data_IF_816761330148
#
_entry.id   IF_816761330148
#
_cell.length_a   1.000
_cell.length_b   1.000
_cell.length_c   1.000
_cell.angle_alpha   90.00
_cell.angle_beta   90.00
_cell.angle_gamma   90.00
#
_symmetry.space_group_name_H-M   'P 1'
#
loop_
_entity.id
_entity.type
_entity.pdbx_description
1 polymer ?
#
# COMPACT_ATOMS: atom_id res chain seq x y z
N UNK A 1 54.54 -68.92 26.82
CA UNK A 1 52.59 -68.95 27.08
C UNK A 1 52.23 -67.31 26.65
N UNK A 2 52.16 -67.36 25.58
CA UNK A 2 51.84 -65.86 24.54
C UNK A 2 50.82 -65.15 25.05
N UNK A 3 50.72 -63.95 25.33
CA UNK A 3 49.35 -62.76 25.21
C UNK A 3 49.52 -61.79 24.25
N UNK A 4 48.63 -61.92 23.79
CA UNK A 4 48.54 -61.27 22.23
C UNK A 4 47.78 -60.02 22.59
N UNK A 5 48.22 -58.95 22.59
CA UNK A 5 47.47 -57.74 22.46
C UNK A 5 46.82 -57.37 21.38
N UNK A 6 45.37 -57.32 21.55
CA UNK A 6 44.70 -56.84 20.41
C UNK A 6 44.35 -55.28 20.89
N UNK A 7 45.14 -54.41 19.52
CA UNK A 7 45.04 -52.61 19.30
C UNK A 7 43.47 -52.81 18.79
N UNK A 8 42.48 -51.92 19.48
CA UNK A 8 40.96 -51.77 18.74
C UNK A 8 41.48 -50.24 18.09
N UNK A 9 41.29 -49.85 17.48
CA UNK A 9 41.31 -48.65 16.57
C UNK A 9 39.98 -48.04 16.30
N UNK A 10 39.79 -46.63 17.23
CA UNK A 10 38.56 -46.34 17.68
C UNK A 10 38.83 -45.16 15.99
N UNK A 11 38.13 -45.18 14.94
CA UNK A 11 38.10 -44.06 14.16
C UNK A 11 36.88 -43.23 14.59
N UNK A 12 37.19 -41.69 14.87
CA UNK A 12 36.90 -40.84 15.29
C UNK A 12 36.28 -40.25 13.86
N UNK A 13 34.99 -40.62 13.75
CA UNK A 13 33.96 -40.29 12.45
C UNK A 13 33.92 -38.37 12.94
N UNK A 14 34.42 -37.47 12.55
CA UNK A 14 34.58 -35.72 12.33
C UNK A 14 33.37 -35.66 11.77
N UNK A 15 31.93 -36.14 12.66
CA UNK A 15 31.08 -35.58 12.09
C UNK A 15 31.11 -33.46 12.23
N UNK A 16 31.48 -33.20 10.68
CA UNK A 16 31.39 -31.69 11.10
C UNK A 16 29.82 -31.15 10.45
N UNK A 17 29.30 -30.47 11.80
CA UNK A 17 28.51 -29.56 11.94
C UNK A 17 28.16 -28.97 10.33
N UNK A 18 27.62 -28.98 9.56
CA UNK A 18 26.76 -28.26 8.97
C UNK A 18 25.93 -27.18 9.61
N UNK A 19 25.95 -25.56 9.45
CA UNK A 19 24.85 -25.20 10.27
C UNK A 19 23.44 -25.53 9.02
N UNK A 20 22.69 -25.54 9.58
CA UNK A 20 21.21 -26.19 9.30
C UNK A 20 20.69 -24.36 8.76
N UNK A 21 20.89 -24.50 7.91
CA UNK A 21 20.21 -23.25 7.04
C UNK A 21 18.87 -23.91 6.29
N UNK A 22 17.75 -23.95 7.47
CA UNK A 22 16.69 -24.41 7.05
C UNK A 22 15.79 -23.40 6.65
N UNK A 23 16.12 -22.46 5.85
CA UNK A 23 15.20 -21.76 5.23
C UNK A 23 14.75 -21.92 3.70
N UNK A 24 13.15 -22.74 3.41
CA UNK A 24 12.98 -23.38 2.32
C UNK A 24 12.72 -22.61 0.82
N UNK A 25 13.75 -22.58 0.33
CA UNK A 25 14.00 -22.32 -1.30
C UNK A 25 12.91 -22.99 -1.53
N UNK A 26 11.85 -21.95 -2.60
CA UNK A 26 11.01 -22.55 -3.05
C UNK A 26 11.38 -23.98 -4.03
N UNK A 27 10.31 -24.86 -3.17
CA UNK A 27 10.54 -26.02 -4.34
C UNK A 27 10.08 -25.54 -5.76
N UNK A 28 10.76 -25.86 -7.01
CA UNK A 28 10.41 -25.15 -8.20
C UNK A 28 9.23 -25.86 -8.21
N UNK A 29 8.34 -25.83 -8.45
CA UNK A 29 7.22 -26.59 -9.29
C UNK A 29 7.27 -27.56 -10.40
N UNK A 30 6.97 -28.70 -10.14
CA UNK A 30 7.27 -29.71 -11.29
C UNK A 30 6.88 -29.68 -12.77
N UNK A 31 7.09 -29.47 -13.87
CA UNK A 31 6.64 -29.15 -15.32
C UNK A 31 5.91 -30.61 -14.73
N UNK A 32 3.81 -30.01 -14.64
CA UNK A 32 2.88 -31.04 -15.07
C UNK A 32 2.65 -31.30 -16.42
N UNK A 33 2.10 -32.77 -16.48
CA UNK A 33 2.02 -33.43 -18.12
C UNK A 33 0.83 -32.50 -18.56
N UNK A 34 0.23 -32.58 -20.00
CA UNK A 34 -0.37 -31.55 -20.75
C UNK A 34 -1.75 -31.78 -20.19
N UNK A 35 -2.41 -32.99 -19.36
CA UNK A 35 -3.65 -33.01 -18.98
C UNK A 35 -3.99 -33.04 -17.83
N UNK A 36 -2.77 -32.61 -16.94
CA UNK A 36 -3.07 -31.88 -16.13
C UNK A 36 -2.79 -30.15 -15.66
N UNK A 37 -2.55 -29.67 -17.06
CA UNK A 37 -2.72 -28.32 -16.52
C UNK A 37 -3.92 -27.60 -16.97
N UNK A 38 -4.70 -28.00 -16.30
CA UNK A 38 -5.98 -27.82 -16.14
C UNK A 38 -6.27 -26.02 -16.24
N UNK A 39 -7.18 -25.34 -16.94
CA UNK A 39 -7.37 -23.33 -16.77
C UNK A 39 -7.02 -23.35 -15.42
N UNK A 40 -7.46 -23.69 -14.33
CA UNK A 40 -7.63 -23.29 -12.87
C UNK A 40 -5.77 -23.68 -12.76
N UNK A 41 -4.82 -24.62 -12.75
CA UNK A 41 -3.94 -24.81 -12.71
C UNK A 41 -2.83 -23.82 -13.33
N UNK A 42 -3.85 -23.75 -14.75
CA UNK A 42 -2.78 -22.27 -15.40
C UNK A 42 -2.95 -20.95 -14.84
N UNK A 43 -4.58 -20.77 -13.72
CA UNK A 43 -4.41 -19.67 -13.62
C UNK A 43 -3.81 -19.59 -12.28
N UNK A 44 -3.45 -20.64 -10.81
CA UNK A 44 -3.47 -20.37 -9.98
C UNK A 44 -1.18 -20.37 -10.30
N UNK A 45 -1.10 -21.07 -11.25
CA UNK A 45 0.54 -20.62 -11.62
C UNK A 45 0.90 -19.65 -12.21
N UNK A 46 0.42 -18.87 -12.49
CA UNK A 46 0.35 -17.45 -12.77
C UNK A 46 0.50 -16.23 -12.20
N UNK A 47 -0.48 -16.87 -10.75
CA UNK A 47 -1.25 -15.59 -10.30
C UNK A 47 0.13 -15.97 -8.62
N UNK A 48 0.66 -17.07 -8.34
CA UNK A 48 1.06 -17.41 -7.32
C UNK A 48 2.34 -16.83 -6.85
N UNK A 49 3.37 -15.98 -8.34
CA UNK A 49 4.71 -15.46 -7.97
C UNK A 49 4.21 -13.97 -6.92
N UNK A 50 2.77 -13.55 -7.48
CA UNK A 50 2.26 -12.05 -6.52
C UNK A 50 1.41 -12.18 -5.45
N UNK A 51 1.26 -13.45 -4.91
CA UNK A 51 0.43 -13.52 -3.70
C UNK A 51 2.14 -13.67 -2.60
N UNK A 52 1.47 -13.11 -1.65
CA UNK A 52 2.47 -12.70 -0.76
C UNK A 52 2.21 -12.92 0.50
N UNK A 53 2.93 -13.49 1.81
CA UNK A 53 2.30 -13.94 3.24
C UNK A 53 2.82 -12.66 4.33
N UNK A 54 1.87 -12.29 4.91
CA UNK A 54 1.84 -10.93 5.76
C UNK A 54 1.66 -11.60 7.09
N UNK A 55 3.02 -11.16 8.15
CA UNK A 55 2.90 -11.47 9.23
C UNK A 55 3.75 -10.45 10.23
N UNK A 56 4.06 -10.79 11.22
CA UNK A 56 4.53 -10.64 12.31
C UNK A 56 5.60 -11.19 13.23
N UNK A 57 7.26 -10.68 13.45
CA UNK A 57 7.79 -11.59 13.90
C UNK A 57 7.89 -11.44 15.67
N UNK A 58 7.53 -12.08 16.20
CA UNK A 58 7.59 -12.13 17.93
C UNK A 58 9.10 -12.92 18.15
N UNK A 59 9.35 -12.31 19.41
CA UNK A 59 10.29 -12.73 19.75
C UNK A 59 9.88 -13.87 21.22
N UNK A 60 10.02 -14.86 21.03
CA UNK A 60 10.06 -16.11 21.66
C UNK A 60 11.34 -16.45 22.72
N UNK A 61 11.01 -16.03 24.03
CA UNK A 61 11.96 -16.33 25.50
C UNK A 61 11.56 -17.80 25.11
N UNK A 62 12.28 -18.96 24.64
CA UNK A 62 12.22 -20.27 24.83
C UNK A 62 13.30 -20.70 26.48
N UNK A 63 11.92 -20.80 27.57
CA UNK A 63 12.57 -21.33 28.57
C UNK A 63 12.64 -22.73 28.58
N UNK A 64 14.08 -23.07 28.38
CA UNK A 64 14.06 -24.43 28.01
C UNK A 64 13.65 -25.48 29.30
N UNK A 65 13.33 -25.22 30.67
CA UNK A 65 12.89 -26.10 31.67
C UNK A 65 12.02 -25.94 32.74
N UNK A 66 10.91 -25.85 33.15
CA UNK A 66 10.27 -25.55 34.33
C UNK A 66 11.37 -25.85 35.64
N UNK A 67 12.26 -26.59 35.44
CA UNK A 67 12.89 -26.63 36.51
C UNK A 67 13.99 -26.68 36.51
N UNK A 68 14.41 -25.86 35.77
CA UNK A 68 16.09 -24.68 35.72
C UNK A 68 15.90 -23.38 36.57
N UNK A 69 14.35 -23.18 37.00
CA UNK A 69 14.06 -22.29 37.51
C UNK A 69 15.06 -22.49 39.25
N UNK A 70 14.85 -23.42 39.65
CA UNK A 70 15.16 -23.80 40.88
C UNK A 70 16.79 -23.83 41.11
N UNK A 71 17.57 -24.37 39.75
CA UNK A 71 18.72 -24.40 40.10
C UNK A 71 19.53 -23.09 39.21
N UNK A 72 19.21 -21.97 38.83
CA UNK A 72 19.50 -21.05 38.39
C UNK A 72 20.89 -20.23 38.53
N UNK A 73 21.46 -20.26 39.54
CA UNK A 73 22.79 -19.50 40.18
C UNK A 73 23.90 -20.93 39.81
N UNK A 74 24.02 -21.75 39.19
CA UNK A 74 25.05 -22.60 39.18
C UNK A 74 25.15 -22.89 37.41
N UNK A 75 24.22 -22.91 36.40
CA UNK A 75 24.52 -23.02 34.90
C UNK A 75 23.69 -21.80 34.56
N UNK A 76 24.02 -20.52 34.14
CA UNK A 76 23.47 -19.71 33.41
C UNK A 76 23.94 -20.31 32.27
N UNK A 77 22.57 -21.00 30.91
CA UNK A 77 22.70 -20.65 29.85
C UNK A 77 22.11 -19.94 29.18
N UNK A 78 22.34 -18.69 28.71
CA UNK A 78 21.80 -17.55 28.42
C UNK A 78 20.38 -18.33 27.47
N UNK A 79 19.35 -17.33 27.55
CA UNK A 79 17.48 -17.99 27.63
C UNK A 79 17.80 -17.42 25.56
N UNK A 80 17.68 -18.67 25.23
CA UNK A 80 17.84 -18.53 23.63
C UNK A 80 16.30 -17.78 23.00
N UNK A 81 16.32 -16.28 22.72
CA UNK A 81 15.67 -15.77 22.17
C UNK A 81 15.46 -16.62 20.53
N UNK A 82 14.40 -17.12 20.41
CA UNK A 82 13.93 -17.82 19.01
C UNK A 82 12.99 -16.42 18.58
N UNK A 83 13.44 -15.98 17.27
CA UNK A 83 12.73 -15.35 16.29
C UNK A 83 11.78 -15.81 15.42
N UNK A 84 10.35 -16.23 15.72
CA UNK A 84 9.43 -16.72 15.01
C UNK A 84 8.58 -16.27 14.26
N UNK A 85 8.26 -16.10 12.94
CA UNK A 85 7.24 -15.36 11.88
C UNK A 85 5.74 -15.70 12.46
N UNK A 86 5.12 -14.60 12.90
CA UNK A 86 3.61 -15.16 13.45
C UNK A 86 2.61 -14.70 12.28
N UNK A 87 2.44 -15.59 11.16
CA UNK A 87 1.14 -15.10 9.99
C UNK A 87 0.16 -14.32 10.65
N UNK A 88 -0.53 -13.21 9.78
CA UNK A 88 -1.49 -12.66 9.84
C UNK A 88 -2.57 -12.91 9.05
N UNK A 89 -2.32 -12.52 7.74
CA UNK A 89 -2.72 -13.19 6.80
C UNK A 89 -1.75 -13.05 5.36
N UNK A 90 -2.78 -12.66 4.15
CA UNK A 90 -1.87 -12.80 2.65
C UNK A 90 -2.20 -11.46 2.37
N UNK A 91 -1.03 -10.86 1.23
CA UNK A 91 -1.68 -9.44 0.25
C UNK A 91 -1.32 -10.04 -1.09
N UNK A 92 -1.21 -9.28 -2.03
CA UNK A 92 -0.98 -8.99 -3.41
C UNK A 92 -0.33 -8.16 -3.84
N UNK A 93 0.86 -8.58 -4.32
CA UNK A 93 2.16 -7.63 -4.74
C UNK A 93 1.62 -6.98 -6.19
N UNK A 94 1.60 -5.79 -6.30
CA UNK A 94 0.87 -5.01 -7.04
C UNK A 94 1.96 -4.38 -8.62
N UNK A 95 2.60 -4.28 -7.68
CA UNK A 95 3.73 -3.52 -8.57
C UNK A 95 5.24 -3.73 -8.60
N UNK A 96 5.85 -3.74 -9.24
CA UNK A 96 7.72 -4.38 -9.31
C UNK A 96 8.52 -3.79 -8.14
N UNK A 97 8.25 -2.75 -8.16
CA UNK A 97 8.91 -1.34 -6.61
C UNK A 97 8.29 -2.57 -5.04
N UNK A 98 7.69 -3.24 -5.29
CA UNK A 98 7.29 -4.27 -4.07
C UNK A 98 5.99 -3.52 -3.31
N UNK A 99 4.76 -2.74 -3.85
CA UNK A 99 3.78 -2.07 -3.87
C UNK A 99 2.85 -3.32 -3.29
N UNK A 100 1.96 -3.82 -1.73
CA UNK A 100 1.25 -5.10 -1.87
C UNK A 100 -0.15 -4.52 -1.31
N UNK A 101 -1.22 -4.67 -1.79
CA UNK A 101 -2.57 -4.83 -1.21
C UNK A 101 -2.37 -6.09 -0.22
N UNK A 102 -3.38 -5.29 0.82
CA UNK A 102 -3.76 -6.39 1.65
C UNK A 102 -5.49 -5.83 2.52
N UNK A 103 -5.83 -6.56 3.12
CA UNK A 103 -6.48 -6.35 4.23
C UNK A 103 -6.13 -5.40 5.21
N UNK A 104 -6.98 -4.00 5.71
CA UNK A 104 -6.38 -3.39 7.00
C UNK A 104 -6.38 -4.05 8.09
N UNK A 105 -7.33 -4.71 8.23
CA UNK A 105 -7.33 -5.88 9.51
C UNK A 105 -6.64 -6.62 9.81
N UNK A 106 -5.81 -6.71 9.12
CA UNK A 106 -4.72 -7.82 8.88
C UNK A 106 -3.44 -7.13 9.30
N UNK A 107 -3.18 -6.20 9.01
CA UNK A 107 -2.04 -5.36 9.56
C UNK A 107 -2.05 -4.93 10.65
N UNK A 108 -3.47 -3.86 11.17
CA UNK A 108 -4.25 -3.06 12.32
C UNK A 108 -3.28 -2.81 13.55
N UNK A 109 -2.92 -4.24 14.12
CA UNK A 109 -2.64 -4.58 15.31
C UNK A 109 -0.94 -5.03 15.35
N UNK A 110 -0.15 -5.31 14.20
CA UNK A 110 1.38 -5.49 13.92
C UNK A 110 1.92 -4.84 14.36
N UNK A 111 3.18 -4.64 15.24
CA UNK A 111 4.06 -3.89 15.51
C UNK A 111 5.34 -3.73 14.73
N UNK A 112 5.09 -5.00 13.34
CA UNK A 112 6.20 -4.71 12.70
C UNK A 112 4.94 -5.50 11.76
N UNK A 113 5.72 -5.03 10.30
CA UNK A 113 5.06 -5.99 9.65
C UNK A 113 5.99 -6.31 8.79
N UNK A 114 6.31 -7.86 8.39
CA UNK A 114 7.22 -8.62 8.02
C UNK A 114 6.33 -9.45 6.14
N UNK A 115 6.96 -9.22 5.76
CA UNK A 115 6.26 -10.23 4.27
C UNK A 115 7.58 -11.22 3.83
N UNK A 116 6.91 -12.05 3.36
CA UNK A 116 7.61 -13.05 3.06
C UNK A 116 6.61 -13.25 1.68
N UNK A 117 8.03 -13.68 0.46
CA UNK A 117 7.50 -13.45 -1.27
C UNK A 117 7.32 -15.13 -1.32
N UNK A 118 6.46 -15.31 -2.31
CA UNK A 118 6.36 -16.76 -2.94
C UNK A 118 7.46 -17.52 -3.10
N UNK A 119 8.68 -17.25 -3.28
CA UNK A 119 10.36 -17.38 -3.10
C UNK A 119 10.47 -17.58 -1.56
N UNK A 120 9.83 -17.72 -0.57
CA UNK A 120 10.34 -17.56 0.45
C UNK A 120 11.79 -16.29 0.84
N UNK A 121 11.51 -15.39 -0.12
CA UNK A 121 12.39 -14.21 0.07
C UNK A 121 11.61 -13.03 1.78
N UNK A 122 12.50 -12.90 2.43
CA UNK A 122 12.09 -12.08 3.51
C UNK A 122 12.15 -11.23 3.75
N UNK A 123 10.88 -9.59 3.64
CA UNK A 123 10.94 -7.98 3.71
C UNK A 123 10.36 -7.39 4.69
N UNK A 124 10.26 -6.44 4.78
CA UNK A 124 9.64 -5.57 5.94
C UNK A 124 9.09 -5.02 5.32
N UNK A 125 7.88 -4.35 5.81
CA UNK A 125 6.87 -3.76 4.70
C UNK A 125 6.20 -2.44 5.85
N UNK A 126 6.33 -1.31 5.46
CA UNK A 126 5.27 0.16 5.92
C UNK A 126 3.98 0.02 5.36
N UNK A 127 3.19 0.56 6.17
CA UNK A 127 1.84 1.30 5.33
C UNK A 127 1.96 2.65 4.64
N UNK A 128 1.67 2.48 4.01
CA UNK A 128 1.42 3.71 2.49
C UNK A 128 0.35 4.38 3.12
N UNK A 129 -0.46 3.80 2.73
CA UNK A 129 -2.28 4.02 2.88
C UNK A 129 -3.08 3.00 3.72
N UNK A 130 -4.06 3.39 3.95
CA UNK A 130 -5.20 2.34 4.60
C UNK A 130 -6.60 3.25 4.42
N UNK A 131 -7.58 2.40 4.33
CA UNK A 131 -8.96 2.47 4.85
C UNK A 131 -9.79 1.53 5.62
N UNK A 132 -10.25 2.27 6.46
CA UNK A 132 -10.69 0.97 7.56
C UNK A 132 -12.36 0.82 7.38
N UNK A 133 -12.90 1.80 6.80
CA UNK A 133 -14.42 1.29 5.99
C UNK A 133 -14.42 0.29 4.94
N UNK A 134 -13.34 0.42 3.93
CA UNK A 134 -13.39 -0.38 2.79
C UNK A 134 -12.58 -1.96 3.15
N UNK A 135 -11.69 -1.84 4.76
CA UNK A 135 -10.70 -2.61 5.12
C UNK A 135 -9.49 -2.67 3.86
N UNK A 136 -9.34 -1.99 3.05
CA UNK A 136 -7.91 -1.83 2.36
C UNK A 136 -6.37 -1.53 3.12
N UNK A 137 -5.47 -2.00 2.58
CA UNK A 137 -4.48 -1.49 3.14
C UNK A 137 -3.51 -1.30 2.08
N UNK A 138 -2.60 -0.73 1.88
CA UNK A 138 -1.53 -0.37 0.79
C UNK A 138 -0.06 -0.64 1.60
N UNK A 139 0.71 -1.46 1.12
CA UNK A 139 2.03 -1.66 1.98
C UNK A 139 2.96 -1.38 1.03
N UNK A 140 4.19 -0.89 1.17
CA UNK A 140 5.73 -1.05 0.31
C UNK A 140 6.78 -1.75 1.30
N UNK A 141 7.16 -2.90 0.29
CA UNK A 141 8.96 -3.32 0.80
C UNK A 141 9.78 -2.49 0.80
N UNK A 142 10.03 -2.54 2.01
CA UNK A 142 11.53 -2.15 2.59
C UNK A 142 12.38 -3.01 1.71
N UNK A 143 13.93 -2.54 1.47
CA UNK A 143 14.72 -2.99 0.49
C UNK A 143 15.09 -2.87 -1.02
N UNK A 144 15.85 -3.22 -1.43
CA UNK A 144 15.52 -3.31 -3.11
C UNK A 144 15.73 -4.58 -3.18
N UNK A 145 14.84 -5.26 -4.52
CA UNK A 145 13.70 -6.13 -4.51
C UNK A 145 14.52 -5.63 -6.47
N UNK A 146 14.38 -7.24 -7.02
CA UNK A 146 14.57 -7.41 -8.32
C UNK A 146 13.97 -8.70 -8.74
N UNK A 147 12.85 -8.34 -9.67
CA UNK A 147 12.58 -9.40 -10.70
C UNK A 147 10.89 -9.63 -9.62
N UNK A 148 10.45 -9.08 -9.14
CA UNK A 148 9.15 -8.81 -8.41
C UNK A 148 7.81 -8.80 -9.90
N UNK A 149 7.21 -10.10 -9.76
CA UNK A 149 6.22 -10.67 -10.91
C UNK A 149 5.01 -9.91 -10.15
N UNK A 150 4.31 -8.15 -10.60
CA UNK A 150 2.82 -7.77 -10.31
C UNK A 150 1.58 -8.80 -10.70
N UNK A 151 0.43 -8.52 -10.13
CA UNK A 151 -0.77 -8.88 -9.96
C UNK A 151 -1.25 -8.33 -11.60
N UNK A 152 -1.41 -9.39 -12.36
CA UNK A 152 -2.42 -8.59 -13.57
C UNK A 152 -3.66 -8.34 -13.39
N UNK A 153 -4.06 -7.44 -13.48
CA UNK A 153 -5.85 -6.97 -12.80
C UNK A 153 -6.65 -7.28 -14.08
N UNK A 154 -8.23 -8.12 -13.75
CA UNK A 154 -9.03 -8.50 -14.72
C UNK A 154 -9.76 -6.89 -14.99
N UNK A 155 -10.34 -6.45 -16.06
CA UNK A 155 -10.94 -5.36 -16.05
C UNK A 155 -12.62 -5.20 -15.37
N UNK A 156 -12.52 -4.32 -14.98
CA UNK A 156 -13.71 -3.96 -13.43
C UNK A 156 -14.86 -4.71 -13.72
N UNK A 157 -15.43 -4.60 -14.98
CA UNK A 157 -16.67 -4.63 -15.22
C UNK A 157 -16.97 -6.08 -15.93
N UNK A 158 -15.70 -7.10 -15.50
CA UNK A 158 -15.59 -8.75 -16.48
C UNK A 158 -15.87 -9.48 -15.69
N UNK A 159 -16.98 -9.59 -14.90
CA UNK A 159 -17.69 -10.39 -13.95
C UNK A 159 -19.04 -11.10 -14.16
N UNK A 160 -18.19 -12.42 -14.28
CA UNK A 160 -19.16 -13.36 -15.13
C UNK A 160 -20.47 -14.30 -13.75
N UNK A 161 -21.68 -14.06 -13.71
CA UNK A 161 -22.16 -14.75 -12.13
C UNK A 161 -22.27 -16.29 -12.90
N UNK A 162 -21.30 -16.95 -11.48
CA UNK A 162 -21.13 -18.12 -11.87
C UNK A 162 -20.04 -18.80 -12.78
N UNK A 163 -19.10 -17.57 -12.84
CA UNK A 163 -17.54 -17.94 -13.76
C UNK A 163 -16.99 -18.74 -12.39
N UNK A 164 -15.56 -19.49 -12.73
CA UNK A 164 -15.12 -19.94 -11.88
C UNK A 164 -13.31 -19.30 -11.25
N UNK A 165 -13.82 -18.74 -9.97
CA UNK A 165 -13.10 -17.97 -9.49
C UNK A 165 -12.39 -18.93 -8.36
N UNK A 166 -11.03 -18.35 -7.82
CA UNK A 166 -9.96 -19.05 -7.50
C UNK A 166 -9.70 -18.00 -6.35
N UNK A 167 -9.82 -18.67 -5.10
CA UNK A 167 -9.19 -18.08 -3.76
C UNK A 167 -7.97 -18.17 -3.27
N UNK A 168 -6.53 -17.86 -3.32
CA UNK A 168 -5.79 -17.87 -3.30
C UNK A 168 -4.66 -17.05 -1.82
N UNK A 169 -4.11 -17.77 -0.70
CA UNK A 169 -3.51 -17.31 0.42
C UNK A 169 -2.68 -18.29 0.66
N UNK A 170 -1.52 -17.70 1.53
CA UNK A 170 0.13 -18.20 2.43
C UNK A 170 -0.80 -18.29 3.75
N UNK A 171 -1.34 -18.87 4.36
CA UNK A 171 -2.06 -18.86 5.71
C UNK A 171 -0.80 -19.86 6.49
N UNK A 172 -0.06 -19.05 7.61
CA UNK A 172 0.65 -19.99 8.46
C UNK A 172 2.33 -19.72 8.00
N UNK A 173 2.49 -19.77 6.49
CA UNK A 173 3.59 -19.39 5.74
C UNK A 173 4.44 -20.52 5.40
N UNK A 174 3.37 -21.66 5.62
CA UNK A 174 3.63 -23.30 5.54
C UNK A 174 3.47 -23.72 4.29
N UNK A 175 3.19 -22.80 3.41
CA UNK A 175 2.68 -22.84 1.95
C UNK A 175 1.44 -21.98 1.42
N UNK A 176 1.15 -22.05 0.19
CA UNK A 176 0.18 -21.48 -0.72
C UNK A 176 -0.90 -22.53 0.29
N UNK A 177 -2.09 -21.87 0.17
CA UNK A 177 -3.51 -22.43 -0.24
C UNK A 177 -4.38 -22.01 -1.11
N UNK A 178 -4.55 -22.77 -1.74
CA UNK A 178 -5.83 -22.55 -3.11
C UNK A 178 -7.30 -23.42 -3.03
N UNK A 179 -8.54 -22.40 -3.04
CA UNK A 179 -9.35 -23.01 -2.85
C UNK A 179 -10.49 -22.78 -4.44
N UNK A 180 -11.16 -22.96 -4.81
CA UNK A 180 -11.54 -22.91 -6.40
C UNK A 180 -13.37 -22.89 -6.03
N UNK A 181 -13.95 -21.85 -6.50
CA UNK A 181 -15.51 -21.88 -6.35
C UNK A 181 -15.99 -21.08 -7.70
N UNK A 182 -17.31 -21.03 -7.26
CA UNK A 182 -17.90 -19.74 -8.34
C UNK A 182 -18.42 -18.65 -7.52
N UNK A 183 -18.23 -17.49 -8.88
CA UNK A 183 -18.70 -16.01 -8.77
C UNK A 183 -20.46 -16.26 -8.41
N UNK A 184 -20.72 -16.24 -6.69
CA UNK A 184 -21.99 -16.64 -6.68
C UNK A 184 -23.02 -15.60 -6.59
N UNK A 185 -22.57 -13.78 -6.55
CA UNK A 185 -23.48 -12.99 -6.13
C UNK A 185 -22.38 -11.84 -6.79
N UNK A 186 -23.47 -10.70 -7.35
CA UNK A 186 -22.64 -9.10 -7.22
C UNK A 186 -23.15 -8.50 -5.87
N UNK A 187 -22.61 -7.59 -5.70
CA UNK A 187 -23.06 -5.78 -4.95
C UNK A 187 -23.92 -6.74 -3.56
N UNK A 188 -23.00 -7.62 -3.74
CA UNK A 188 -23.45 -8.04 -1.88
C UNK A 188 -23.00 -6.94 -0.84
N UNK A 189 -23.72 -6.31 0.05
CA UNK A 189 -23.92 -5.62 1.59
C UNK A 189 -23.80 -6.16 2.60
N UNK A 190 -23.40 -6.36 3.99
CA UNK A 190 -23.94 -6.87 5.08
C UNK A 190 -23.17 -5.79 6.42
N UNK A 191 -23.53 -6.36 7.64
CA UNK A 191 -23.14 -5.45 8.73
C UNK A 191 -22.76 -6.13 9.76
N UNK A 192 -21.07 -5.78 9.66
CA UNK A 192 -20.85 -6.48 11.38
C UNK A 192 -20.49 -6.23 12.06
N UNK A 193 -21.16 -6.04 13.12
CA UNK A 193 -20.51 -4.85 14.35
C UNK A 193 -21.23 -3.69 14.05
N UNK A 194 -20.60 -2.87 13.86
CA UNK A 194 -20.46 -1.37 13.83
C UNK A 194 -19.93 -0.82 12.13
N UNK A 195 -19.82 -2.03 11.39
CA UNK A 195 -19.36 -1.96 10.58
C UNK A 195 -19.88 -2.35 9.24
N UNK A 196 -20.43 -1.76 8.20
CA UNK A 196 -21.27 -1.97 7.23
C UNK A 196 -20.07 -1.76 5.86
N UNK A 197 -20.30 -3.01 5.68
CA UNK A 197 -19.57 -3.78 4.03
C UNK A 197 -20.64 -2.91 2.53
N UNK A 198 -20.01 -2.93 2.16
CA UNK A 198 -20.84 -2.52 0.48
C UNK A 198 -20.31 -3.34 -0.89
N UNK A 199 -21.29 -3.63 -1.67
CA UNK A 199 -20.68 -4.03 -3.12
C UNK A 199 -19.67 -5.06 -3.11
N UNK A 200 -19.69 -6.11 -2.41
CA UNK A 200 -18.78 -6.99 -2.54
C UNK A 200 -19.15 -7.90 -3.65
N UNK A 201 -18.04 -8.68 -3.62
CA UNK A 201 -18.05 -10.54 -4.72
C UNK A 201 -18.48 -10.98 -3.48
N UNK A 202 -19.67 -12.11 -3.63
CA UNK A 202 -19.98 -13.44 -3.20
C UNK A 202 -19.44 -14.51 -3.88
N UNK A 203 -19.01 -15.59 -3.38
CA UNK A 203 -18.25 -16.70 -3.91
C UNK A 203 -18.52 -17.76 -2.51
N UNK A 204 -18.46 -18.97 -3.37
CA UNK A 204 -18.32 -20.58 -2.41
C UNK A 204 -16.99 -21.12 -2.63
N UNK A 205 -15.71 -20.10 -3.21
CA UNK A 205 -14.49 -20.53 -2.84
C UNK A 205 -14.40 -20.47 -1.06
N UNK A 206 -13.64 -21.28 -0.50
CA UNK A 206 -13.49 -21.74 0.82
C UNK A 206 -12.40 -20.44 0.96
N UNK A 207 -13.36 -19.60 1.77
CA UNK A 207 -12.44 -18.39 2.22
C UNK A 207 -12.18 -18.81 4.00
N UNK A 208 -10.80 -18.74 4.44
CA UNK A 208 -10.46 -19.10 5.91
C UNK A 208 -9.67 -17.81 6.26
N UNK A 209 -9.32 -17.69 7.84
CA UNK A 209 -8.12 -16.98 8.25
C UNK A 209 -7.07 -17.75 7.73
N UNK A 210 -6.16 -16.74 7.02
CA UNK A 210 -5.04 -16.58 6.06
C UNK A 210 -4.78 -16.92 4.48
N UNK A 211 -6.30 -16.48 4.01
CA UNK A 211 -6.15 -16.18 2.51
C UNK A 211 -6.90 -14.86 2.51
N UNK A 212 -7.29 -14.41 3.83
CA UNK A 212 -7.92 -12.86 3.85
C UNK A 212 -6.81 -11.69 3.40
N UNK A 213 -6.83 -10.65 2.62
CA UNK A 213 -5.86 -9.95 2.14
C UNK A 213 -5.05 -10.61 0.70
N UNK A 214 -4.93 -11.92 0.98
CA UNK A 214 -4.90 -12.09 -0.90
C UNK A 214 -5.92 -11.96 -1.68
N UNK A 215 -5.52 -12.53 -2.93
CA UNK A 215 -6.36 -12.19 -4.12
C UNK A 215 -7.12 -13.20 -4.13
N UNK A 216 -8.60 -12.80 -4.69
CA UNK A 216 -9.76 -13.65 -5.77
C UNK A 216 -9.20 -13.78 -7.11
N UNK A 217 -9.29 -14.77 -7.93
CA UNK A 217 -8.78 -14.29 -9.49
C UNK A 217 -9.78 -15.19 -10.21
N UNK A 218 -9.50 -14.91 -11.40
CA UNK A 218 -10.36 -15.86 -12.59
C UNK A 218 -9.65 -16.73 -13.32
N UNK A 219 -10.15 -17.41 -13.98
CA UNK A 219 -9.43 -18.30 -15.08
C UNK A 219 -8.38 -18.08 -16.01
N UNK A 220 -8.28 -16.94 -16.26
CA UNK A 220 -7.09 -16.36 -17.19
C UNK A 220 -5.91 -15.66 -16.32
N UNK A 221 -6.00 -15.86 -14.95
CA UNK A 221 -4.99 -16.16 -13.72
C UNK A 221 -5.33 -13.94 -13.05
N UNK A 222 -6.28 -13.47 -13.69
CA UNK A 222 -5.99 -12.15 -12.91
C UNK A 222 -6.90 -11.94 -12.36
N UNK A 223 -6.40 -10.65 -11.51
CA UNK A 223 -6.83 -10.64 -10.20
C UNK A 223 -8.38 -10.04 -10.53
N UNK A 224 -9.45 -10.16 -9.44
CA UNK A 224 -10.84 -9.89 -9.77
C UNK A 224 -11.26 -9.07 -8.01
N UNK A 225 -10.66 -9.34 -7.38
CA UNK A 225 -10.76 -8.72 -6.16
C UNK A 225 -9.55 -9.20 -4.92
N UNK A 226 -9.92 -8.78 -4.01
CA UNK A 226 -9.00 -9.29 -2.45
C UNK A 226 -10.48 -10.12 -1.58
N UNK A 227 -9.74 -11.38 -1.26
CA UNK A 227 -10.36 -11.92 -0.53
C UNK A 227 -10.71 -11.07 1.04
N UNK A 228 -11.85 -11.53 1.67
CA UNK A 228 -12.27 -11.03 3.05
C UNK A 228 -12.53 -12.28 3.77
N UNK A 229 -11.99 -12.26 4.94
CA UNK A 229 -12.39 -13.12 5.50
C UNK A 229 -13.41 -12.86 6.35
N UNK A 230 -14.79 -14.00 6.66
CA UNK A 230 -15.93 -13.14 7.44
C UNK A 230 -16.72 -14.56 7.91
N UNK A 231 -17.55 -14.60 8.62
CA UNK A 231 -18.81 -15.01 9.63
C UNK A 231 -18.60 -16.31 9.59
N UNK A 232 -17.48 -16.91 10.77
CA UNK A 232 -17.61 -18.42 11.60
C UNK A 232 -18.73 -18.88 11.36
N UNK A 233 -19.79 -18.44 10.76
CA UNK A 233 -21.77 -19.42 11.16
C UNK A 233 -22.03 -19.39 9.73
N UNK A 234 -21.23 -19.22 8.27
CA UNK A 234 -21.76 -19.33 7.06
C UNK A 234 -21.29 -20.33 6.19
N UNK A 235 -21.39 -21.59 6.22
CA UNK A 235 -20.57 -22.28 5.15
C UNK A 235 -20.91 -22.12 3.65
N UNK A 236 -19.70 -22.13 3.22
CA UNK A 236 -20.07 -21.79 1.65
C UNK A 236 -20.26 -20.57 1.42
N UNK A 237 -19.98 -19.21 2.21
CA UNK A 237 -20.47 -18.05 1.57
C UNK A 237 -18.80 -17.41 2.24
N UNK A 238 -17.81 -17.18 1.16
CA UNK A 238 -17.18 -16.10 0.81
C UNK A 238 -17.09 -14.91 0.67
N UNK A 239 -16.76 -14.06 0.98
CA UNK A 239 -16.64 -12.42 0.29
C UNK A 239 -15.50 -11.91 -0.19
N UNK A 240 -15.42 -11.28 -1.24
CA UNK A 240 -14.62 -10.21 -1.61
C UNK A 240 -14.48 -8.63 -2.03
N UNK A 241 -13.62 -8.20 -1.67
CA UNK A 241 -13.23 -6.78 -2.13
C UNK A 241 -13.27 -7.20 -3.83
N UNK A 242 -14.13 -6.30 -4.66
CA UNK A 242 -14.20 -5.80 -6.00
C UNK A 242 -12.65 -4.87 -6.53
N UNK A 243 -12.07 -5.09 -7.71
CA UNK A 243 -11.51 -4.20 -7.66
C UNK A 243 -12.38 -3.12 -8.19
N UNK A 244 -12.92 -2.72 -8.60
CA UNK A 244 -14.06 -1.27 -8.78
C UNK A 244 -14.14 -0.59 -7.61
N UNK A 245 -13.81 -1.33 -6.49
CA UNK A 245 -13.49 -0.36 -5.11
C UNK A 245 -11.99 -0.35 -4.99
N UNK A 246 -10.90 -1.33 -4.89
CA UNK A 246 -9.77 -1.32 -5.03
C UNK A 246 -8.92 -0.13 -6.04
N UNK A 247 -9.35 -0.12 -7.24
CA UNK A 247 -8.80 1.17 -7.97
C UNK A 247 -8.72 2.84 -7.94
N UNK A 248 -10.40 2.87 -7.04
CA UNK A 248 -9.85 4.37 -6.69
C UNK A 248 -9.09 4.96 -5.04
N UNK A 249 -8.88 3.95 -4.70
CA UNK A 249 -8.13 4.00 -3.77
C UNK A 249 -7.02 4.03 -3.63
N UNK A 250 -6.38 3.08 -4.71
CA UNK A 250 -4.97 2.65 -5.34
C UNK A 250 -4.69 4.43 -6.06
N UNK A 251 -5.61 5.02 -6.86
CA UNK A 251 -5.37 5.81 -7.64
C UNK A 251 -4.96 6.94 -6.71
N UNK A 252 -5.73 7.00 -5.45
CA UNK A 252 -5.58 7.93 -4.72
C UNK A 252 -4.22 7.97 -4.06
N UNK A 253 -3.62 6.97 -3.48
CA UNK A 253 -2.41 6.74 -2.32
C UNK A 253 -1.52 6.30 -3.32
N UNK A 254 -1.70 6.10 -4.73
CA UNK A 254 -0.09 6.41 -5.89
C UNK A 254 -0.29 7.48 -6.19
N UNK A 255 -0.83 8.86 -5.47
CA UNK A 255 -0.20 10.36 -6.47
C UNK A 255 0.80 10.92 -5.57
N UNK A 256 1.39 11.48 -6.76
CA UNK A 256 3.15 11.71 -6.35
C UNK A 256 3.68 12.58 -5.05
N UNK A 257 2.18 13.39 -5.85
CA UNK A 257 2.22 14.47 -4.16
C UNK A 257 2.42 14.06 -2.73
N UNK A 258 1.79 12.44 -3.15
CA UNK A 258 2.01 12.02 -0.82
C UNK A 258 3.58 11.75 -1.23
N UNK A 259 4.29 11.60 -2.02
CA UNK A 259 5.65 10.37 -1.68
C UNK A 259 6.47 11.91 -2.65
N UNK A 260 6.73 13.00 -3.06
CA UNK A 260 7.62 13.48 -3.47
C UNK A 260 6.87 15.10 -3.59
N UNK A 261 7.18 16.01 -4.40
CA UNK A 261 7.23 17.56 -4.81
C UNK A 261 7.07 17.20 -6.52
N UNK A 262 7.25 16.02 -7.22
CA UNK A 262 6.35 15.60 -8.63
C UNK A 262 5.38 16.39 -8.79
N UNK A 263 5.48 17.11 -10.50
CA UNK A 263 4.64 17.63 -10.65
C UNK A 263 4.53 17.52 -12.10
N UNK A 264 2.74 17.04 -12.54
CA UNK A 264 2.71 17.07 -13.96
C UNK A 264 2.13 17.78 -14.57
N UNK A 265 0.97 18.25 -14.11
CA UNK A 265 -0.02 19.41 -14.03
C UNK A 265 -1.76 18.52 -14.49
N UNK A 266 -1.53 17.10 -14.38
CA UNK A 266 -2.89 16.70 -14.43
C UNK A 266 -2.87 15.88 -12.75
N UNK A 267 -4.27 15.81 -12.72
CA UNK A 267 -4.39 15.36 -11.03
C UNK A 267 -4.78 13.85 -11.06
N UNK A 268 -3.10 12.69 -10.46
CA UNK A 268 -3.17 11.71 -10.72
C UNK A 268 -4.87 10.70 -10.26
N UNK A 269 -5.12 11.18 -9.45
CA UNK A 269 -6.72 10.58 -8.78
C UNK A 269 -7.76 11.10 -9.68
N UNK A 270 -7.90 11.80 -10.72
CA UNK A 270 -8.21 12.40 -11.89
C UNK A 270 -8.72 10.71 -12.21
N UNK A 271 -10.12 10.80 -13.11
CA UNK A 271 -10.64 9.72 -13.82
C UNK A 271 -10.09 9.47 -15.06
N UNK A 272 -8.69 8.74 -15.19
CA UNK A 272 -7.90 8.49 -16.41
C UNK A 272 -8.85 7.70 -17.32
N UNK A 273 -10.15 8.26 -17.74
CA UNK A 273 -10.88 7.38 -18.78
C UNK A 273 -10.41 6.75 -19.36
N UNK A 274 -10.79 5.07 -19.74
CA UNK A 274 -10.03 4.60 -20.83
C UNK A 274 -10.84 4.54 -22.04
N UNK A 275 -10.12 4.70 -23.04
CA UNK A 275 -10.43 4.76 -24.85
C UNK A 275 -10.86 3.83 -24.45
N UNK A 276 -12.20 4.05 -25.81
CA UNK A 276 -12.98 3.31 -26.77
C UNK A 276 -12.90 2.13 -26.83
N UNK A 277 -11.70 1.62 -27.42
CA UNK A 277 -11.47 0.96 -28.07
C UNK A 277 -10.21 -0.20 -26.78
N UNK A 278 -10.38 0.26 -25.57
CA UNK A 278 -9.76 -0.36 -24.42
C UNK A 278 -8.06 -0.39 -24.53
N UNK A 279 -7.43 0.44 -25.26
CA UNK A 279 -6.52 1.02 -25.62
C UNK A 279 -5.43 2.09 -25.17
N UNK A 280 -4.97 2.19 -23.77
CA UNK A 280 -4.92 3.20 -23.32
C UNK A 280 -5.73 3.99 -22.51
N UNK A 281 -4.99 5.30 -21.56
CA UNK A 281 -5.71 5.92 -20.80
C UNK A 281 -6.30 7.51 -22.21
N UNK A 282 -6.82 7.98 -21.48
CA UNK A 282 -7.38 9.58 -21.93
C UNK A 282 -6.63 10.40 -20.36
N UNK A 283 -6.00 11.54 -20.92
CA UNK A 283 -5.78 12.64 -19.72
C UNK A 283 -6.86 13.53 -19.36
N UNK A 284 -7.05 13.36 -17.98
CA UNK A 284 -8.19 14.34 -17.24
C UNK A 284 -7.19 15.69 -17.88
N UNK A 285 -8.16 16.80 -16.76
CA UNK A 285 -7.99 18.08 -16.82
C UNK A 285 -6.24 18.53 -16.83
N UNK A 286 -5.50 18.81 -18.13
CA UNK A 286 -4.00 19.22 -18.08
C UNK A 286 -4.32 20.99 -18.26
N UNK A 287 -3.66 21.09 -16.67
CA UNK A 287 -3.56 22.59 -16.01
C UNK A 287 -2.59 23.08 -17.19
N UNK A 288 -2.93 24.39 -17.13
CA UNK A 288 -2.26 25.29 -17.85
C UNK A 288 -0.69 25.80 -17.46
N UNK A 289 -0.10 25.88 -17.92
CA UNK A 289 1.76 26.19 -17.33
C UNK A 289 2.49 25.22 -17.02
N UNK A 290 1.64 23.85 -16.99
CA UNK A 290 2.06 22.76 -16.42
C UNK A 290 3.21 21.94 -17.50
N UNK A 291 4.11 21.02 -16.35
CA UNK A 291 4.96 20.34 -17.66
C UNK A 291 4.10 19.66 -18.64
N UNK A 292 3.08 18.66 -19.02
CA UNK A 292 2.25 17.99 -19.14
C UNK A 292 1.99 19.25 -21.04
N UNK A 293 1.14 20.26 -20.09
CA UNK A 293 0.93 21.56 -21.06
C UNK A 293 1.88 22.11 -22.18
N UNK A 294 3.26 22.26 -21.44
CA UNK A 294 4.41 22.64 -22.23
C UNK A 294 5.33 21.52 -22.75
N UNK A 295 5.19 20.33 -23.34
CA UNK A 295 5.11 19.24 -23.83
C UNK A 295 3.99 19.22 -24.83
N UNK A 296 2.90 19.69 -25.11
CA UNK A 296 2.26 19.76 -26.28
C UNK A 296 0.76 18.87 -25.95
N UNK A 297 0.98 18.49 -24.82
CA UNK A 297 -0.30 17.67 -24.32
C UNK A 297 -1.47 18.73 -23.77
N UNK A 298 -2.77 17.84 -24.35
CA UNK A 298 -4.14 18.10 -23.50
C UNK A 298 -4.86 17.77 -23.39
N UNK A 299 -5.92 18.18 -22.44
CA UNK A 299 -7.19 17.45 -21.91
C UNK A 299 -7.93 16.37 -22.89
N UNK A 300 -7.51 14.91 -22.77
CA UNK A 300 -8.45 14.29 -23.57
C UNK A 300 -7.55 13.42 -24.22
N UNK A 301 -6.19 13.92 -24.52
CA UNK A 301 -5.44 13.66 -25.15
C UNK A 301 -5.14 11.49 -24.86
N UNK A 302 -4.57 10.90 -25.55
CA UNK A 302 -4.51 9.44 -25.55
C UNK A 302 -3.28 9.38 -24.79
N UNK A 303 -2.91 8.47 -23.99
CA UNK A 303 -1.52 8.54 -23.29
C UNK A 303 -1.72 6.04 -23.50
N UNK A 304 -0.85 5.75 -24.03
CA UNK A 304 -0.62 4.19 -24.31
C UNK A 304 0.73 3.67 -23.36
N UNK A 305 1.28 4.53 -23.02
CA UNK A 305 2.52 4.05 -22.29
C UNK A 305 2.91 5.03 -21.57
N UNK A 306 3.51 4.52 -20.31
CA UNK A 306 4.17 5.73 -19.21
C UNK A 306 5.97 4.88 -19.29
N UNK A 307 7.03 5.19 -19.37
CA UNK A 307 8.16 4.77 -19.26
C UNK A 307 8.12 3.51 -19.85
N UNK A 308 7.81 2.80 -20.95
CA UNK A 308 7.62 2.12 -21.80
C UNK A 308 6.83 0.98 -21.36
N UNK A 309 5.80 0.85 -20.24
CA UNK A 309 5.03 0.36 -19.35
C UNK A 309 3.00 0.97 -19.74
N UNK A 310 2.64 -0.23 -20.63
CA UNK A 310 1.20 0.32 -20.78
C UNK A 310 0.84 0.56 -20.42
N UNK A 311 -0.54 1.80 -20.10
CA UNK A 311 -1.35 1.76 -19.29
C UNK A 311 -2.66 1.59 -20.11
N UNK A 312 -3.87 1.33 -19.00
CA UNK A 312 -5.00 0.92 -19.53
C UNK A 312 -5.95 1.33 -17.97
N UNK A 313 -5.79 2.16 -16.96
CA UNK A 313 -6.24 2.66 -16.17
C UNK A 313 -5.19 3.46 -15.39
N UNK A 314 -6.35 4.16 -14.18
CA UNK A 314 -5.79 5.04 -13.27
C UNK A 314 -4.80 4.35 -12.29
N UNK A 315 -4.31 2.80 -12.23
CA UNK A 315 -3.63 2.09 -11.19
C UNK A 315 -2.55 2.34 -12.21
N UNK A 316 -2.50 1.86 -13.42
CA UNK A 316 -1.42 1.69 -14.00
C UNK A 316 -0.35 2.91 -14.18
N UNK A 317 -1.14 3.92 -14.94
CA UNK A 317 -0.26 5.46 -13.91
C UNK A 317 0.01 5.23 -12.80
N UNK A 318 -0.43 5.10 -12.22
CA UNK A 318 -0.39 5.86 -10.40
C UNK A 318 0.98 4.26 -10.57
N UNK A 319 1.00 3.50 -10.50
CA UNK A 319 2.25 2.27 -10.27
C UNK A 319 3.68 3.19 -11.07
N UNK A 320 3.80 3.90 -12.30
CA UNK A 320 4.49 4.51 -13.20
C UNK A 320 4.71 6.12 -12.04
N UNK A 321 3.95 6.94 -11.86
CA UNK A 321 3.83 8.40 -11.26
C UNK A 321 4.41 8.65 -10.03
N UNK A 322 3.89 7.33 -8.71
CA UNK A 322 4.23 7.47 -7.55
C UNK A 322 5.47 8.15 -6.92
N UNK A 323 6.51 7.45 -7.74
CA UNK A 323 8.32 7.28 -7.33
C UNK A 323 8.85 8.57 -7.72
N UNK A 324 7.65 9.25 -8.96
CA UNK A 324 8.75 10.34 -9.78
C UNK A 324 9.37 11.13 -9.01
N UNK A 325 10.02 11.95 -8.92
CA UNK A 325 10.35 12.98 -8.30
C UNK A 325 10.55 14.56 -9.39
N UNK A 326 10.97 15.87 -8.53
CA UNK A 326 11.29 16.70 -9.77
C UNK A 326 12.73 16.33 -10.38
N UNK A 327 12.48 17.20 -11.61
CA UNK A 327 13.78 16.60 -12.09
C UNK A 327 13.66 15.41 -13.22
N UNK A 328 12.96 14.52 -12.69
CA UNK A 328 12.79 13.07 -13.67
C UNK A 328 12.29 13.76 -14.67
N UNK A 329 12.44 12.41 -15.76
CA UNK A 329 12.10 12.51 -17.30
C UNK A 329 10.95 11.35 -17.27
N UNK A 330 9.62 11.80 -17.86
CA UNK A 330 8.70 10.80 -18.44
C UNK A 330 8.53 10.74 -19.79
N UNK A 331 8.49 9.42 -19.83
CA UNK A 331 8.64 9.29 -21.36
C UNK A 331 6.92 9.06 -21.54
N UNK A 332 5.69 9.78 -22.43
CA UNK A 332 4.36 9.37 -22.20
C UNK A 332 4.03 9.04 -23.96
N UNK A 333 4.35 7.85 -24.00
CA UNK A 333 3.85 7.13 -25.50
C UNK A 333 2.47 7.38 -25.92
N UNK A 334 2.19 8.31 -26.51
CA UNK A 334 1.12 8.25 -27.46
C UNK A 334 1.02 7.29 -28.68
N UNK A 335 -0.47 7.18 -29.42
CA UNK A 335 -0.43 6.36 -30.57
C UNK A 335 0.67 6.41 -31.43
N UNK A 336 1.01 7.45 -31.88
CA UNK A 336 1.66 8.30 -32.78
C UNK A 336 3.36 8.26 -32.69
N UNK A 337 3.69 8.76 -31.55
CA UNK A 337 4.94 8.86 -30.82
C UNK A 337 4.89 9.05 -28.97
N UNK A 338 6.71 8.79 -28.97
CA UNK A 338 6.89 8.82 -27.35
C UNK A 338 7.68 10.93 -27.18
N UNK A 339 6.74 11.06 -26.53
CA UNK A 339 7.42 12.43 -25.78
C UNK A 339 7.81 12.58 -24.46
N UNK A 340 9.09 13.33 -24.03
CA UNK A 340 9.54 13.01 -22.86
C UNK A 340 9.40 14.41 -22.06
N UNK A 341 8.66 14.46 -20.79
CA UNK A 341 8.25 15.34 -20.08
C UNK A 341 8.70 15.41 -19.13
N UNK A 342 9.50 16.55 -18.69
CA UNK A 342 10.28 17.04 -17.67
C UNK A 342 9.47 16.87 -16.02
N UNK A 343 9.82 16.47 -15.54
CA UNK A 343 8.98 16.49 -14.08
C UNK A 343 9.49 17.61 -13.54
N UNK A 344 8.35 18.83 -12.85
CA UNK A 344 8.67 20.11 -12.38
C UNK A 344 8.26 19.65 -11.02
N UNK A 345 8.85 20.92 -10.27
CA UNK A 345 8.63 20.89 -8.38
C UNK A 345 6.99 21.93 -8.81
N UNK A 346 5.66 20.56 -7.29
CA UNK A 346 4.29 21.16 -7.55
C UNK A 346 4.82 22.73 -7.10
N UNK A 347 3.71 23.64 -7.50
CA UNK A 347 3.63 25.12 -7.09
C UNK A 347 3.42 24.80 -5.85
N UNK A 348 4.03 26.16 -5.20
CA UNK A 348 4.06 25.82 -3.20
C UNK A 348 2.36 26.13 -2.87
N UNK A 349 1.16 26.99 -3.30
CA UNK A 349 0.22 26.61 -3.19
C UNK A 349 -0.69 25.68 -3.34
N UNK A 350 0.33 25.06 -4.15
CA UNK A 350 -0.76 23.50 -4.84
C UNK A 350 0.06 22.46 -4.05
N UNK A 351 1.02 22.69 -3.46
CA UNK A 351 1.45 21.25 -2.83
C UNK A 351 0.71 21.78 -1.39
N UNK A 352 0.61 22.23 -0.82
CA UNK A 352 -0.02 23.28 0.54
C UNK A 352 -1.32 22.51 0.58
N UNK A 353 -2.08 22.90 -0.95
CA UNK A 353 -3.33 22.45 -0.66
C UNK A 353 -3.92 20.94 -1.10
N UNK A 354 -2.71 20.37 -1.44
CA UNK A 354 -2.55 19.08 -1.69
C UNK A 354 -1.95 17.98 -0.62
N UNK A 355 -1.66 18.71 0.15
CA UNK A 355 -0.88 17.88 0.99
C UNK A 355 -1.40 18.30 3.03
N UNK A 356 -1.76 19.37 2.75
CA UNK A 356 -3.00 19.87 3.79
C UNK A 356 -4.15 20.16 3.73
N UNK A 357 -4.36 19.99 2.41
CA UNK A 357 -6.06 20.30 2.48
C UNK A 357 -6.18 22.05 2.80
N UNK A 358 -5.56 22.73 3.02
CA UNK A 358 -5.87 24.02 3.40
C UNK A 358 -5.41 25.11 2.42
N UNK A 359 -6.00 26.03 2.01
CA UNK A 359 -5.95 26.64 1.02
C UNK A 359 -5.00 28.26 1.80
N UNK A 360 -4.26 28.66 1.31
CA UNK A 360 -3.62 29.73 2.61
C UNK A 360 -3.18 31.19 1.10
N UNK A 361 -3.79 32.26 2.13
CA UNK A 361 -3.77 33.69 1.04
C UNK A 361 -2.43 34.51 2.36
N UNK A 362 -2.41 35.60 2.32
CA UNK A 362 -1.87 36.55 2.79
C UNK A 362 -2.62 37.35 3.35
N UNK A 363 -2.44 37.92 4.22
CA UNK A 363 -2.94 38.60 5.68
C UNK A 363 -3.22 40.03 5.21
N UNK A 364 -3.96 40.51 4.46
CA UNK A 364 -3.95 41.68 3.96
C UNK A 364 -4.41 42.50 4.94
N UNK A 365 -3.96 44.24 4.88
CA UNK A 365 -4.91 45.30 5.76
C UNK A 365 -6.11 45.24 5.78
N UNK A 366 -7.18 45.20 4.74
CA UNK A 366 -8.34 44.95 4.66
C UNK A 366 -8.88 44.19 5.46
N UNK A 367 -8.19 42.89 5.29
CA UNK A 367 -9.15 41.44 5.82
C UNK A 367 -8.60 41.41 7.66
N UNK A 368 -7.21 42.37 7.99
CA UNK A 368 -6.90 42.66 9.43
C UNK A 368 -8.36 43.26 9.90
N UNK A 369 -8.43 44.34 9.43
CA UNK A 369 -9.24 45.63 9.91
C UNK A 369 -10.98 44.85 10.16
N UNK A 370 -11.08 44.20 8.83
CA UNK A 370 -12.69 43.10 8.69
C UNK A 370 -12.69 42.26 9.90
N UNK A 371 -11.79 41.98 10.36
CA UNK A 371 -11.33 40.55 11.61
C UNK A 371 -11.26 41.04 12.72
N UNK A 372 -11.03 42.55 12.94
CA UNK A 372 -10.88 43.20 13.83
C UNK A 372 -9.37 42.94 15.04
N UNK A 373 -8.22 42.93 13.93
CA UNK A 373 -7.02 42.05 14.18
C UNK A 373 -6.22 43.53 14.78
N UNK A 374 -5.07 43.79 15.30
CA UNK A 374 -4.48 44.87 15.18
C UNK A 374 -3.24 45.03 13.75
N UNK A 375 -3.30 45.97 13.67
CA UNK A 375 -2.93 46.18 12.53
C UNK A 375 -1.68 45.97 11.95
N UNK A 376 -0.76 45.17 13.23
CA UNK A 376 0.32 44.78 12.94
C UNK A 376 0.28 43.09 13.37
N UNK A 377 -0.64 42.66 13.15
CA UNK A 377 -0.69 40.95 13.07
C UNK A 377 -0.02 40.46 12.32
N UNK A 378 0.93 39.58 11.82
CA UNK A 378 1.48 38.83 11.34
C UNK A 378 0.58 37.50 11.01
N UNK A 379 1.12 36.92 9.79
CA UNK A 379 0.49 35.45 9.65
C UNK A 379 0.06 35.24 8.48
N UNK A 380 -0.75 34.55 8.17
CA UNK A 380 -1.07 33.65 6.68
C UNK A 380 -2.42 32.93 7.45
N UNK A 381 -3.49 33.73 6.61
CA UNK A 381 -4.64 33.37 6.57
C UNK A 381 -5.41 32.06 5.79
N UNK A 382 -6.46 31.07 6.89
CA UNK A 382 -6.78 30.22 5.99
C UNK A 382 -7.81 30.35 5.22
N UNK A 383 -7.68 30.51 3.76
CA UNK A 383 -8.97 31.41 2.91
C UNK A 383 -9.80 30.60 2.59
N UNK A 384 -9.47 28.84 2.39
CA UNK A 384 -10.25 27.75 2.48
C UNK A 384 -9.83 26.84 2.90
N UNK A 385 -10.88 25.60 2.89
CA UNK A 385 -10.14 24.17 3.40
C UNK A 385 -10.77 23.31 2.59
N UNK A 386 -10.66 22.44 1.76
CA UNK A 386 -10.86 21.47 0.81
C UNK A 386 -11.83 20.26 2.26
N UNK A 387 -13.20 20.47 1.28
CA UNK A 387 -13.87 18.75 1.87
C UNK A 387 -12.73 17.45 1.62
N UNK A 388 -12.85 16.86 2.53
CA UNK A 388 -12.29 15.36 2.40
C UNK A 388 -13.01 14.65 1.47
N UNK A 389 -12.33 13.85 0.15
CA UNK A 389 -12.76 13.03 -0.58
C UNK A 389 -13.55 11.79 0.11
N UNK A 390 -14.72 11.73 -0.51
CA UNK A 390 -15.09 10.59 0.18
C UNK A 390 -14.16 9.32 0.03
N UNK A 391 -13.98 8.48 0.83
CA UNK A 391 -13.23 7.37 1.22
C UNK A 391 -11.57 7.80 0.80
N UNK A 392 -11.27 9.14 1.75
CA UNK A 392 -10.29 10.08 2.18
C UNK A 392 -10.40 9.73 3.41
N UNK A 393 -8.93 8.85 3.98
CA UNK A 393 -9.54 9.14 5.32
C UNK A 393 -8.73 10.30 6.19
N UNK A 394 -10.00 9.86 7.54
CA UNK A 394 -10.24 11.43 8.33
C UNK A 394 -8.99 11.94 8.83
N UNK A 395 -9.22 13.08 7.95
CA UNK A 395 -8.32 14.07 8.22
C UNK A 395 -8.14 14.52 9.89
N UNK A 396 -6.88 14.19 10.16
CA UNK A 396 -6.05 14.03 11.55
C UNK A 396 -6.95 15.06 12.27
N UNK A 397 -6.82 14.39 13.61
CA UNK A 397 -8.05 15.28 15.04
C UNK A 397 -7.45 17.01 14.54
N UNK A 398 -6.60 17.62 14.22
CA UNK A 398 -6.40 19.09 13.89
C UNK A 398 -7.13 19.07 12.86
N UNK A 399 -7.74 18.72 12.22
CA UNK A 399 -9.16 19.34 10.97
C UNK A 399 -10.38 19.78 11.53
N UNK A 400 -10.36 19.05 13.06
CA UNK A 400 -11.69 19.49 13.75
C UNK A 400 -11.07 21.12 14.40
N UNK A 401 -9.99 21.55 14.82
CA UNK A 401 -9.71 22.38 15.46
C UNK A 401 -9.23 23.18 14.50
N UNK A 402 -9.36 23.23 13.03
CA UNK A 402 -8.59 24.25 12.77
C UNK A 402 -9.92 24.59 11.55
N UNK A 403 -9.83 26.07 11.22
CA UNK A 403 -11.03 26.48 10.56
C UNK A 403 -10.56 27.80 9.29
N UNK A 404 -11.57 27.73 8.54
CA UNK A 404 -11.20 29.10 7.49
C UNK A 404 -11.42 30.34 8.25
N UNK A 405 -10.70 31.04 8.04
CA UNK A 405 -10.40 32.37 8.31
C UNK A 405 -9.29 32.54 9.93
N UNK A 406 -8.83 31.02 10.22
CA UNK A 406 -7.83 31.16 11.00
C UNK A 406 -6.48 31.38 10.57
N UNK A 407 -5.86 31.68 11.60
CA UNK A 407 -4.28 32.21 10.78
C UNK A 407 -3.13 31.09 11.22
N UNK A 408 -2.69 30.91 10.25
CA UNK A 408 -0.93 30.31 11.03
C UNK A 408 -0.17 31.45 11.77
N UNK A 409 0.31 30.83 12.73
CA UNK A 409 1.25 32.22 13.17
C UNK A 409 2.64 31.63 13.52
N UNK A 410 2.63 29.76 13.59
CA UNK A 410 3.63 29.20 13.75
C UNK A 410 3.14 27.80 12.74
N UNK A 411 4.58 27.49 12.03
CA UNK A 411 4.55 26.60 10.91
C UNK A 411 6.10 25.80 11.21
N UNK A 412 6.08 24.41 11.48
CA UNK A 412 7.57 24.24 12.16
C UNK A 412 8.55 24.45 13.37
N UNK A 413 9.30 25.12 12.90
CA UNK A 413 10.48 26.42 13.41
C UNK A 413 10.30 27.95 13.05
N UNK A 414 9.53 27.56 11.70
CA UNK A 414 9.21 29.31 11.52
C UNK A 414 8.05 29.76 12.06
N UNK A 415 8.09 31.23 12.60
CA UNK A 415 7.25 31.83 13.17
C UNK A 415 6.96 32.75 12.07
N UNK A 416 5.70 33.29 11.78
CA UNK A 416 4.98 33.92 11.08
C UNK A 416 5.33 33.43 9.70
N UNK A 417 5.28 32.23 8.88
CA UNK A 417 5.83 31.69 8.07
C UNK A 417 4.97 32.31 6.65
N UNK A 418 5.48 32.12 5.38
CA UNK A 418 4.74 32.25 4.22
C UNK A 418 4.23 30.78 3.88
N UNK A 419 3.59 31.23 2.26
CA UNK A 419 3.37 30.11 2.03
C UNK A 419 4.39 29.33 1.27
N UNK A 420 5.23 29.73 1.30
CA UNK A 420 6.88 29.11 0.86
C UNK A 420 7.36 28.36 1.89
N UNK A 421 7.54 28.94 2.87
CA UNK A 421 8.25 28.56 4.09
C UNK A 421 7.41 26.99 4.52
N UNK A 422 5.89 27.00 4.09
CA UNK A 422 5.18 25.72 4.27
C UNK A 422 5.34 24.74 3.51
N UNK A 423 5.36 24.89 2.27
CA UNK A 423 5.92 24.12 0.68
C UNK A 423 7.20 23.79 1.39
N UNK A 424 8.06 24.41 1.77
CA UNK A 424 9.37 24.14 1.97
C UNK A 424 9.86 22.75 3.28
N UNK A 425 9.01 23.13 3.93
CA UNK A 425 9.16 22.36 5.61
C UNK A 425 8.15 20.94 5.10
N UNK A 426 7.28 21.35 3.74
CA UNK A 426 6.73 19.58 3.18
C UNK A 426 7.84 18.54 2.51
N UNK A 427 8.41 19.49 1.66
CA UNK A 427 9.30 18.77 0.30
C UNK A 427 10.22 18.41 1.42
N UNK A 428 9.99 16.53 0.86
CA UNK A 428 11.27 16.23 1.34
C UNK A 428 11.17 15.33 2.79
N UNK A 429 9.92 15.27 2.83
CA UNK A 429 9.11 14.57 4.32
C UNK A 429 8.65 13.26 3.86
N UNK A 430 8.56 12.86 4.99
CA UNK A 430 8.16 11.07 4.74
C UNK A 430 7.10 10.73 5.60
N UNK A 431 6.23 10.15 4.62
CA UNK A 431 4.93 9.60 5.39
C UNK A 431 4.60 9.17 6.52
N UNK A 432 3.74 9.54 7.34
CA UNK A 432 3.91 9.60 9.11
C UNK A 432 4.57 9.99 9.99
N UNK A 433 5.86 11.36 9.34
CA UNK A 433 6.58 12.44 9.93
C UNK A 433 4.75 13.44 9.94
N UNK A 434 5.02 14.02 11.58
CA UNK A 434 4.35 15.23 12.05
C UNK A 434 5.19 16.56 12.28
N UNK A 435 3.85 17.76 11.73
CA UNK A 435 4.73 18.99 11.99
C UNK A 435 3.79 19.32 12.82
N UNK A 436 4.61 20.41 13.99
CA UNK A 436 4.00 21.04 14.98
C UNK A 436 3.56 22.64 14.17
N UNK A 437 2.50 22.87 14.43
CA UNK A 437 1.81 24.49 13.89
C UNK A 437 1.20 24.99 14.92
N UNK A 438 1.15 26.40 15.04
CA UNK A 438 0.26 27.44 15.69
C UNK A 438 -0.61 28.12 15.29
N UNK A 439 -2.17 27.62 15.31
CA UNK A 439 -2.46 28.42 14.71
C UNK A 439 -3.42 29.57 15.70
N UNK A 440 -3.93 30.57 14.97
CA UNK A 440 -4.96 31.69 15.92
C UNK A 440 -6.07 31.66 15.50
N UNK A 441 -7.21 31.14 16.50
CA UNK A 441 -8.50 30.46 16.27
C UNK A 441 -9.36 31.12 17.33
N UNK A 442 -10.12 31.59 16.81
CA UNK A 442 -11.19 32.39 17.91
C UNK A 442 -10.85 32.89 18.65
N UNK A 443 -9.47 34.22 18.40
CA UNK A 443 -8.91 34.57 19.59
C UNK A 443 -7.82 34.10 20.04
N UNK A 444 -7.75 32.33 20.57
CA UNK A 444 -6.89 32.12 21.13
C UNK A 444 -5.53 31.46 20.09
N UNK A 445 -4.72 31.31 20.86
CA UNK A 445 -3.85 29.95 20.18
C UNK A 445 -3.66 28.74 20.21
N UNK A 446 -4.29 28.00 19.05
CA UNK A 446 -4.20 26.91 19.07
C UNK A 446 -3.02 25.43 18.74
N UNK A 447 -2.41 25.30 19.63
CA UNK A 447 -1.21 24.69 18.71
C UNK A 447 -1.66 22.62 18.20
N UNK A 448 -1.51 22.68 17.41
CA UNK A 448 -1.86 21.55 16.59
C UNK A 448 -0.62 20.51 15.65
N UNK A 449 -0.49 19.42 16.07
CA UNK A 449 0.35 18.40 15.18
C UNK A 449 -0.26 17.91 13.40
N UNK A 450 0.56 18.32 12.75
CA UNK A 450 -0.13 18.48 11.50
C UNK A 450 0.47 17.12 10.80
N UNK A 451 0.06 16.28 10.03
CA UNK A 451 1.02 15.08 9.08
C UNK A 451 1.67 15.79 8.16
N UNK A 452 2.87 15.80 8.30
CA UNK A 452 3.86 16.27 7.46
C UNK A 452 3.14 15.80 5.70
N UNK A 453 2.67 14.27 5.78
CA UNK A 453 2.16 13.67 4.70
C UNK A 453 0.85 12.87 4.94
N UNK A 454 0.00 13.58 4.64
CA UNK A 454 -1.53 12.60 4.89
C UNK A 454 -1.67 11.31 4.09
N UNK A 455 -0.81 10.18 4.14
CA UNK A 455 -1.23 8.84 3.82
C UNK A 455 -2.11 8.43 5.04
N UNK A 456 -3.42 8.51 5.02
CA UNK A 456 -4.47 7.85 5.80
C UNK A 456 -5.32 7.36 5.00
#
# INVERSE_FOLDING_TARGET
>A
MFIQKSRTFFAFLLLSCLPASFFGGGVPLPAPSAERMTPTVRAVRSALPWVVSIGTTQQIIQVNDPFSLFFTDFFRRPNRVLTKFSPLGSGVLIDESGLVVTNYHVVRRASSIDVQLWDGTAAKAEVLGYDILSDLCLLRLTGEFSGLTPAAFAEVDDLFLGETVIAIGNPFGLGQSVSTGVLSALNRSFQEGDVYFEDLLQTDAAINPGNSGGPLVNLDGRLVGINQAIRADAQGIGFAIPLSHIEPFLSYWLKPSHFSDAYLGVDPAGNFAQSEDGVGVLLPEVLAGSPLEKAGFKTGDRVVSLNGRSVGNSVDVGRVIWKLHSGDVLKVGTPDCVVEVVIEPMPDELLVRTRLGLELSELTASMRAAMGLRPDQKGIIVSDMLEEPEGGVQGGQWRQVVRRGDIVLKFADKEYPTVKDIADSLRGNRAGEYQYAVFYASSVKVPVEVPRLQLN
#
